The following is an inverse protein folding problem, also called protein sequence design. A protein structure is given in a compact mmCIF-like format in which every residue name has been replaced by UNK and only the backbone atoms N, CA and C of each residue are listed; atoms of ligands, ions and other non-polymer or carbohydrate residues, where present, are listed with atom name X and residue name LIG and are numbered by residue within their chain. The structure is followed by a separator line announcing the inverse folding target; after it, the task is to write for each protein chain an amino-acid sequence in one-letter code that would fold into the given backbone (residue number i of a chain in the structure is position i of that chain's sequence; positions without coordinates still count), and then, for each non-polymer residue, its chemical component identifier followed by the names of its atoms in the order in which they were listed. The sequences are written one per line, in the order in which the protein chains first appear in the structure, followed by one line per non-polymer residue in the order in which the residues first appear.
data_IF_310951223230
#
_entry.id   IF_310951223230
#
_cell.length_a   1.000
_cell.length_b   1.000
_cell.length_c   1.000
_cell.angle_alpha   90.00
_cell.angle_beta   90.00
_cell.angle_gamma   90.00
#
_symmetry.space_group_name_H-M   'P 1'
#
loop_
_entity.id
_entity.type
_entity.pdbx_description
1 polymer ?
#
# COMPACT_ATOMS: atom_id res chain seq x y z
N UNK A 1 -68.75 12.69 23.66
CA UNK A 1 -67.45 12.45 24.47
C UNK A 1 -67.05 11.25 24.05
N UNK A 2 -67.56 10.37 24.52
CA UNK A 2 -66.99 8.70 24.19
C UNK A 2 -66.50 8.58 22.74
N UNK A 3 -66.51 9.34 21.53
CA UNK A 3 -66.51 8.81 20.21
C UNK A 3 -65.07 10.07 19.82
N UNK A 4 -64.83 11.11 20.49
CA UNK A 4 -63.61 11.70 20.45
C UNK A 4 -62.58 10.86 21.14
N UNK A 5 -62.63 10.32 22.24
CA UNK A 5 -61.83 9.69 22.95
C UNK A 5 -60.97 8.26 22.86
N UNK A 6 -61.94 7.41 21.81
CA UNK A 6 -61.69 6.75 21.07
C UNK A 6 -60.73 6.70 19.79
N UNK A 7 -60.72 8.19 19.11
CA UNK A 7 -60.63 8.45 17.86
C UNK A 7 -58.97 8.91 18.21
N UNK A 8 -58.66 9.30 19.62
CA UNK A 8 -57.04 9.65 20.75
C UNK A 8 -56.36 8.71 20.88
N UNK A 9 -57.53 7.52 21.02
CA UNK A 9 -56.90 6.42 21.68
C UNK A 9 -56.09 5.08 20.24
N UNK A 10 -56.66 5.56 19.56
CA UNK A 10 -56.80 4.91 17.89
C UNK A 10 -55.40 5.51 17.87
N UNK A 11 -55.13 6.89 17.68
CA UNK A 11 -54.15 7.73 16.57
C UNK A 11 -52.76 7.26 17.86
N UNK A 12 -52.83 7.39 19.29
CA UNK A 12 -51.66 7.19 19.79
C UNK A 12 -51.18 5.85 19.64
N UNK A 13 -52.16 5.07 19.83
CA UNK A 13 -51.30 3.06 19.73
C UNK A 13 -50.47 3.35 18.39
N UNK A 14 -50.98 4.00 17.02
CA UNK A 14 -50.92 3.54 15.75
C UNK A 14 -49.13 4.67 15.89
N UNK A 15 -49.38 5.65 16.48
CA UNK A 15 -47.90 6.73 16.55
C UNK A 15 -47.10 6.03 17.27
N UNK A 16 -47.35 4.55 18.28
CA UNK A 16 -46.34 4.12 19.40
C UNK A 16 -45.88 2.68 18.51
N UNK A 17 -46.77 2.41 17.54
CA UNK A 17 -46.50 0.96 17.02
C UNK A 17 -45.11 1.69 16.10
N UNK A 18 -45.30 2.86 14.99
CA UNK A 18 -44.67 3.39 14.37
C UNK A 18 -43.10 3.71 14.86
N UNK A 19 -43.55 4.35 15.80
CA UNK A 19 -41.89 4.76 16.87
C UNK A 19 -41.18 3.63 17.38
N UNK A 20 -42.01 2.38 17.36
CA UNK A 20 -41.24 1.44 18.09
C UNK A 20 -40.71 0.38 16.79
N UNK A 21 -41.47 0.15 15.62
CA UNK A 21 -40.52 -0.47 14.27
C UNK A 21 -40.05 0.76 13.43
N UNK A 22 -39.40 2.26 13.44
CA UNK A 22 -38.68 3.07 12.97
C UNK A 22 -37.27 2.52 13.94
N UNK A 23 -37.55 2.60 15.59
CA UNK A 23 -36.62 2.44 16.55
C UNK A 23 -35.95 0.98 16.37
N UNK A 24 -36.58 0.45 15.71
CA UNK A 24 -36.03 -1.73 15.38
C UNK A 24 -35.52 -1.62 13.71
N UNK A 25 -35.44 -0.42 13.05
CA UNK A 25 -34.74 -0.56 11.73
C UNK A 25 -33.61 0.72 11.70
N UNK A 26 -32.80 0.85 12.56
CA UNK A 26 -31.87 1.92 13.31
C UNK A 26 -30.91 0.80 14.02
N UNK A 27 -31.11 0.12 14.21
CA UNK A 27 -30.04 -1.00 15.04
C UNK A 27 -29.33 -1.64 13.62
N UNK A 28 -28.53 -1.58 13.35
CA UNK A 28 -27.55 -1.88 12.10
C UNK A 28 -26.53 -2.79 13.02
N UNK A 29 -27.12 -4.13 13.60
CA UNK A 29 -25.86 -4.59 14.19
C UNK A 29 -24.83 -5.14 13.54
N UNK A 30 -23.62 -4.81 13.68
CA UNK A 30 -22.99 -4.95 12.69
C UNK A 30 -22.36 -6.48 13.39
N UNK A 31 -22.95 -7.10 12.39
CA UNK A 31 -23.00 -8.78 12.72
C UNK A 31 -21.90 -9.11 12.79
N UNK A 32 -21.19 -10.11 13.57
CA UNK A 32 -19.94 -10.97 13.31
C UNK A 32 -20.27 -11.90 12.75
N UNK A 33 -19.19 -12.58 12.03
CA UNK A 33 -19.20 -13.68 10.99
C UNK A 33 -17.79 -14.43 11.87
N UNK A 34 -18.18 -15.73 11.11
CA UNK A 34 -16.91 -16.92 10.94
C UNK A 34 -15.88 -16.58 9.22
N UNK A 35 -14.83 -16.25 10.34
CA UNK A 35 -13.45 -15.78 9.18
C UNK A 35 -12.80 -16.98 8.75
N UNK A 36 -12.38 -16.90 7.56
CA UNK A 36 -11.40 -17.73 6.85
C UNK A 36 -10.42 -17.07 7.29
N UNK A 37 -8.99 -17.52 7.24
CA UNK A 37 -7.75 -16.96 7.71
C UNK A 37 -6.65 -17.82 6.59
N UNK A 38 -6.19 -17.31 6.20
CA UNK A 38 -4.89 -17.82 5.27
C UNK A 38 -3.34 -17.49 5.34
N UNK A 39 -2.64 -17.63 5.88
CA UNK A 39 -1.70 -17.13 6.20
C UNK A 39 -0.02 -17.92 5.43
N UNK A 40 1.30 -17.18 5.37
CA UNK A 40 2.29 -17.57 4.56
C UNK A 40 3.05 -16.83 4.27
N UNK A 41 4.41 -17.37 3.42
CA UNK A 41 5.23 -16.93 2.86
C UNK A 41 5.02 -16.54 1.63
N UNK A 42 5.26 -15.51 1.06
CA UNK A 42 5.43 -14.70 -0.35
C UNK A 42 6.51 -13.31 -0.41
N UNK A 43 7.38 -13.44 -1.56
CA UNK A 43 8.06 -12.35 -1.92
C UNK A 43 9.31 -12.03 -1.04
N UNK A 44 9.55 -12.73 -0.24
CA UNK A 44 10.52 -12.78 0.92
C UNK A 44 9.80 -12.30 2.45
N UNK A 45 8.56 -12.34 2.33
CA UNK A 45 7.74 -11.91 3.53
C UNK A 45 6.77 -12.70 3.29
N UNK A 46 6.02 -12.22 4.69
CA UNK A 46 4.78 -12.85 5.20
C UNK A 46 3.37 -12.26 4.14
N UNK A 47 2.26 -13.27 4.34
CA UNK A 47 0.74 -12.63 4.18
C UNK A 47 -0.15 -13.20 5.49
N UNK A 48 -1.25 -12.30 5.48
CA UNK A 48 -2.35 -12.90 5.95
C UNK A 48 -3.57 -12.21 5.38
N UNK A 49 -4.40 -13.31 4.88
CA UNK A 49 -5.63 -12.84 4.34
C UNK A 49 -6.76 -13.27 5.00
N UNK A 50 -7.50 -12.41 5.82
CA UNK A 50 -9.00 -12.77 6.57
C UNK A 50 -9.70 -12.62 5.92
N UNK A 51 -11.33 -13.13 5.25
CA UNK A 51 -12.30 -13.04 5.03
C UNK A 51 -13.18 -13.58 5.30
N UNK A 52 -14.88 -13.33 4.98
CA UNK A 52 -16.11 -13.69 5.30
C UNK A 52 -16.39 -14.98 4.39
N UNK A 53 -16.16 -15.99 4.45
CA UNK A 53 -16.49 -16.89 3.27
C UNK A 53 -17.99 -17.25 3.11
N UNK A 54 -18.68 -16.88 1.94
CA UNK A 54 -19.92 -16.81 1.60
C UNK A 54 -20.52 -18.35 1.37
N UNK A 55 -21.84 -18.55 1.73
CA UNK A 55 -22.62 -19.55 2.01
C UNK A 55 -21.96 -19.94 0.26
N UNK A 56 -22.38 -19.65 -0.73
CA UNK A 56 -22.19 -19.87 -2.31
C UNK A 56 -20.98 -20.57 -2.17
N UNK A 57 -19.78 -19.96 -1.93
CA UNK A 57 -18.49 -20.47 -2.09
C UNK A 57 -18.26 -21.66 -1.37
N UNK A 58 -18.76 -22.13 -0.03
CA UNK A 58 -18.90 -23.59 0.51
C UNK A 58 -19.66 -24.39 -0.37
N UNK A 59 -20.68 -24.44 -0.51
CA UNK A 59 -21.71 -24.69 -1.47
C UNK A 59 -21.13 -25.48 -2.67
N UNK A 60 -20.43 -24.76 -2.91
CA UNK A 60 -19.03 -24.98 -4.48
C UNK A 60 -18.16 -25.97 -4.20
N UNK A 61 -17.66 -25.62 -2.91
CA UNK A 61 -16.44 -26.27 -1.97
C UNK A 61 -14.85 -25.48 -2.99
N UNK A 62 -15.13 -24.38 -2.89
CA UNK A 62 -14.21 -23.79 -3.69
C UNK A 62 -12.73 -23.55 -2.75
N UNK A 63 -11.61 -23.82 -3.94
CA UNK A 63 -10.14 -24.02 -3.16
C UNK A 63 -9.77 -22.69 -3.30
N UNK A 64 -9.67 -21.56 -1.70
CA UNK A 64 -9.32 -20.66 -1.83
C UNK A 64 -7.86 -20.59 -2.30
N UNK A 65 -7.17 -21.73 -1.21
CA UNK A 65 -5.56 -21.71 -1.12
C UNK A 65 -5.13 -21.74 -2.50
N UNK A 66 -5.39 -23.41 -3.33
CA UNK A 66 -5.01 -23.19 -4.36
C UNK A 66 -5.00 -22.01 -5.39
N UNK A 67 -6.51 -21.67 -5.72
CA UNK A 67 -6.54 -19.91 -6.48
C UNK A 67 -5.34 -18.83 -5.65
N UNK A 68 -5.29 -18.61 -4.69
CA UNK A 68 -4.49 -17.25 -4.40
C UNK A 68 -2.97 -17.81 -4.78
N UNK A 69 -2.61 -19.22 -4.42
CA UNK A 69 -1.56 -19.28 -4.75
C UNK A 69 -0.94 -19.14 -6.09
N UNK A 70 -2.16 -19.38 -6.75
CA UNK A 70 -2.10 -19.25 -8.65
C UNK A 70 -2.10 -18.21 -8.59
N UNK A 71 -2.57 -16.81 -7.82
CA UNK A 71 -2.47 -15.68 -7.89
C UNK A 71 -1.00 -15.00 -7.84
N UNK A 72 -0.48 -15.63 -6.88
CA UNK A 72 1.25 -14.78 -6.68
C UNK A 72 1.92 -16.02 -7.53
N UNK A 73 2.09 -16.70 -8.19
CA UNK A 73 2.43 -17.25 -9.11
C UNK A 73 2.82 -16.59 -10.37
N UNK A 74 1.33 -15.92 -10.77
CA UNK A 74 1.03 -15.38 -12.08
C UNK A 74 1.76 -13.81 -12.02
N UNK A 75 1.73 -13.49 -10.55
CA UNK A 75 2.05 -12.04 -10.28
C UNK A 75 3.69 -12.30 -10.05
N UNK A 76 4.68 -13.19 -9.74
CA UNK A 76 5.71 -13.30 -9.15
C UNK A 76 6.01 -13.32 -11.28
N UNK A 77 5.59 -14.35 -12.02
CA UNK A 77 5.88 -14.55 -13.20
C UNK A 77 5.97 -12.85 -14.05
N UNK A 78 4.77 -12.12 -13.70
CA UNK A 78 4.89 -10.80 -14.52
C UNK A 78 6.04 -9.78 -13.81
N UNK A 79 6.07 -9.84 -12.71
CA UNK A 79 6.71 -8.56 -11.83
C UNK A 79 7.68 -9.20 -11.09
N UNK A 80 8.83 -9.87 -10.90
CA UNK A 80 9.59 -10.18 -10.10
C UNK A 80 11.08 -9.90 -10.96
N UNK A 81 11.31 -9.09 -10.38
CA UNK A 81 12.87 -8.37 -10.78
C UNK A 81 13.99 -9.61 -10.50
N UNK A 82 13.65 -10.63 -9.66
CA UNK A 82 14.40 -11.54 -9.68
C UNK A 82 14.24 -13.17 -10.29
N UNK A 83 13.28 -13.15 -10.91
CA UNK A 83 12.87 -13.91 -11.83
C UNK A 83 13.21 -13.57 -13.25
N UNK A 84 14.46 -14.48 -13.92
CA UNK A 84 14.81 -14.69 -15.00
C UNK A 84 13.51 -14.40 -15.73
N UNK A 85 13.12 -15.29 -15.62
CA UNK A 85 11.58 -15.64 -17.11
C UNK A 85 10.52 -14.63 -16.96
N UNK A 86 10.71 -13.86 -15.72
CA UNK A 86 9.07 -12.68 -15.28
C UNK A 86 9.70 -11.71 -16.70
N UNK A 87 8.12 -11.31 -16.80
CA UNK A 87 7.68 -10.28 -18.29
C UNK A 87 8.63 -8.77 -17.95
N UNK A 88 8.93 -8.52 -16.70
CA UNK A 88 9.55 -6.89 -16.08
C UNK A 88 10.62 -7.35 -16.31
N UNK A 89 11.15 -8.46 -16.49
CA UNK A 89 12.87 -8.65 -16.15
C UNK A 89 13.46 -8.79 -17.86
N UNK A 90 12.37 -9.44 -18.67
CA UNK A 90 12.22 -9.31 -19.93
C UNK A 90 12.42 -7.86 -20.69
N UNK A 91 11.84 -7.26 -20.07
CA UNK A 91 11.63 -5.93 -20.27
C UNK A 91 13.32 -5.12 -19.92
N UNK A 92 13.42 -5.29 -18.65
CA UNK A 92 14.66 -4.75 -18.58
C UNK A 92 15.81 -5.68 -19.23
N UNK A 93 15.67 -6.71 -19.77
CA UNK A 93 17.00 -7.16 -20.57
C UNK A 93 17.00 -6.71 -22.30
N UNK A 94 15.82 -5.98 -22.28
CA UNK A 94 15.31 -5.52 -23.76
C UNK A 94 14.86 -6.54 -24.83
N UNK A 95 14.71 -7.54 -24.26
CA UNK A 95 13.70 -8.60 -24.98
C UNK A 95 12.35 -8.15 -25.95
N UNK A 96 13.14 -7.96 -27.44
CA UNK A 96 12.16 -7.14 -28.72
C UNK A 96 10.93 -7.70 -28.81
N UNK A 97 10.48 -9.43 -28.00
CA UNK A 97 9.51 -10.04 -27.93
C UNK A 97 8.56 -9.54 -26.49
N UNK A 98 9.50 -9.01 -25.51
CA UNK A 98 8.83 -8.80 -24.38
C UNK A 98 7.47 -7.93 -24.51
N UNK A 99 6.30 -8.27 -24.11
CA UNK A 99 5.28 -7.80 -23.99
C UNK A 99 4.29 -7.45 -22.73
N UNK A 100 4.16 -5.88 -22.11
CA UNK A 100 3.79 -6.45 -20.84
C UNK A 100 1.97 -6.84 -20.86
N UNK A 101 1.66 -7.68 -19.84
CA UNK A 101 0.65 -8.35 -19.67
C UNK A 101 -0.13 -7.83 -18.54
N UNK A 102 -1.27 -7.73 -17.94
CA UNK A 102 -1.81 -6.31 -17.02
C UNK A 102 -1.49 -6.12 -16.48
N UNK A 103 -0.53 -7.17 -15.49
CA UNK A 103 0.15 -6.70 -14.05
C UNK A 103 1.27 -5.66 -14.31
N UNK A 104 2.09 -6.11 -15.33
CA UNK A 104 2.74 -5.24 -15.90
C UNK A 104 2.53 -3.85 -16.04
N UNK A 105 1.27 -3.40 -17.12
CA UNK A 105 0.82 -2.48 -17.69
C UNK A 105 0.30 -1.49 -16.62
N UNK A 106 -0.76 -2.25 -15.71
CA UNK A 106 -1.24 -1.22 -14.55
C UNK A 106 0.12 -0.90 -13.69
N UNK A 107 1.19 -1.37 -13.25
CA UNK A 107 2.49 -0.94 -12.48
C UNK A 107 3.09 0.40 -13.52
N UNK A 108 3.24 0.20 -14.73
CA UNK A 108 3.93 1.02 -15.33
C UNK A 108 3.25 2.09 -15.34
N UNK A 109 2.05 2.03 -15.64
CA UNK A 109 0.73 3.36 -15.81
C UNK A 109 0.55 4.06 -14.55
N UNK A 110 0.64 3.65 -13.34
CA UNK A 110 0.67 3.97 -11.96
C UNK A 110 1.00 4.42 -11.70
N UNK A 111 2.61 3.77 -11.73
CA UNK A 111 3.78 4.42 -11.29
C UNK A 111 4.22 5.90 -12.24
N UNK A 112 3.62 6.02 -13.77
CA UNK A 112 3.89 7.19 -14.43
C UNK A 112 3.06 8.35 -13.93
N UNK A 113 1.77 7.76 -13.87
CA UNK A 113 0.74 8.65 -13.03
C UNK A 113 1.31 9.41 -11.73
N UNK A 114 1.94 8.54 -10.36
CA UNK A 114 2.39 8.98 -8.99
C UNK A 114 3.58 9.79 -9.35
N UNK A 115 4.55 9.15 -10.58
CA UNK A 115 5.92 10.02 -10.77
C UNK A 115 5.51 11.89 -10.86
N UNK A 116 4.55 11.94 -11.97
CA UNK A 116 3.93 13.26 -12.68
C UNK A 116 3.37 14.11 -11.50
N UNK A 117 2.60 13.41 -10.81
CA UNK A 117 1.75 13.58 -9.71
C UNK A 117 3.00 14.21 -8.58
N UNK A 118 4.13 13.56 -8.07
CA UNK A 118 5.31 13.92 -7.33
C UNK A 118 6.32 14.20 -7.57
N UNK A 119 6.17 14.95 -9.07
CA UNK A 119 7.29 15.58 -9.76
C UNK A 119 8.37 14.50 -9.90
N UNK A 120 8.69 13.62 -9.95
CA UNK A 120 9.28 12.10 -10.04
C UNK A 120 10.12 11.79 -8.59
N UNK A 121 9.77 12.07 -7.36
CA UNK A 121 9.69 11.83 -6.74
C UNK A 121 9.86 10.25 -6.32
N UNK A 122 8.73 9.55 -6.66
CA UNK A 122 8.86 8.17 -7.33
C UNK A 122 8.85 8.10 -8.82
N UNK A 123 9.65 7.09 -9.24
CA UNK A 123 10.49 6.63 -10.28
C UNK A 123 10.83 5.38 -10.68
N UNK A 124 9.75 4.42 -11.38
CA UNK A 124 10.29 3.64 -11.46
C UNK A 124 11.59 2.54 -12.09
N UNK A 125 11.94 3.80 -12.92
CA UNK A 125 13.07 4.13 -13.67
C UNK A 125 14.90 3.55 -12.60
N UNK A 126 14.68 3.65 -11.13
CA UNK A 126 15.63 3.72 -10.57
C UNK A 126 16.38 2.68 -10.22
N UNK A 127 16.33 1.87 -10.72
CA UNK A 127 16.72 0.40 -10.32
C UNK A 127 17.85 0.27 -10.34
N UNK A 128 18.68 1.01 -11.47
CA UNK A 128 20.41 1.49 -11.89
C UNK A 128 20.87 1.76 -10.60
N UNK A 129 20.13 3.31 -10.00
CA UNK A 129 20.62 3.57 -8.90
C UNK A 129 20.73 2.47 -7.28
N UNK A 130 19.40 1.97 -7.19
CA UNK A 130 19.19 0.91 -6.21
C UNK A 130 20.26 0.06 -6.49
N UNK A 131 20.07 -0.49 -7.09
CA UNK A 131 21.86 -1.73 -7.92
C UNK A 131 23.28 -1.08 -7.21
N UNK A 132 23.16 0.12 -7.63
CA UNK A 132 24.58 0.71 -7.25
C UNK A 132 24.81 0.84 -5.68
N UNK A 133 23.84 1.56 -5.03
CA UNK A 133 23.71 1.40 -3.70
C UNK A 133 23.66 -0.02 -2.73
N UNK A 134 23.75 -1.37 -3.65
CA UNK A 134 23.83 -2.25 -2.73
C UNK A 134 22.28 -2.73 -2.18
N UNK A 135 21.14 -1.88 -2.56
CA UNK A 135 19.86 -2.40 -1.99
C UNK A 135 19.78 -3.51 -2.92
N UNK A 136 19.49 -3.09 -4.36
CA UNK A 136 19.19 -4.12 -5.37
C UNK A 136 19.59 -5.42 -5.15
N UNK A 137 19.73 -6.39 -6.36
CA UNK A 137 19.90 -7.90 -6.34
C UNK A 137 21.35 -8.18 -7.53
N UNK A 138 22.10 -6.96 -7.35
CA UNK A 138 23.67 -6.64 -7.42
C UNK A 138 24.56 -6.76 -6.48
N UNK A 139 25.52 -7.00 -6.47
CA UNK A 139 26.56 -6.68 -4.73
C UNK A 139 26.41 -5.23 -5.18
N UNK A 140 26.94 -4.50 -4.01
CA UNK A 140 27.64 -3.58 -3.78
C UNK A 140 28.47 -2.94 -5.01
N UNK A 141 28.83 -2.46 -5.57
CA UNK A 141 29.78 -1.21 -6.48
C UNK A 141 30.72 -0.13 -5.81
N UNK A 142 31.78 0.37 -6.15
CA UNK A 142 32.65 1.38 -5.98
C UNK A 142 31.52 2.71 -6.01
N UNK A 143 30.81 3.33 -4.94
CA UNK A 143 30.36 4.58 -5.35
C UNK A 143 30.97 5.34 -5.40
N UNK A 144 30.95 6.44 -6.58
CA UNK A 144 31.64 7.53 -6.78
C UNK A 144 30.31 8.37 -7.38
N UNK A 145 30.77 9.91 -7.23
CA UNK A 145 30.48 11.02 -7.94
C UNK A 145 29.85 10.50 -9.56
N UNK A 146 31.38 10.33 -10.30
CA UNK A 146 30.92 10.27 -11.78
C UNK A 146 30.05 9.00 -12.39
N UNK A 147 30.07 7.67 -11.30
CA UNK A 147 29.26 6.54 -11.16
C UNK A 147 27.91 6.97 -11.02
N UNK A 148 27.41 7.81 -9.72
CA UNK A 148 26.06 8.14 -9.83
C UNK A 148 25.43 9.08 -11.31
N UNK A 149 26.66 10.12 -11.84
CA UNK A 149 26.27 10.49 -12.75
C UNK A 149 26.05 10.07 -14.13
N UNK A 150 26.41 9.23 -14.09
CA UNK A 150 26.95 8.38 -15.05
C UNK A 150 25.48 7.79 -15.17
N UNK A 151 24.71 7.85 -14.40
CA UNK A 151 23.69 6.68 -14.00
C UNK A 151 22.19 7.70 -14.35
N UNK A 152 22.27 8.58 -13.52
CA UNK A 152 21.60 9.47 -13.52
C UNK A 152 21.25 10.67 -14.80
N UNK A 153 21.86 10.07 -16.36
CA UNK A 153 21.97 10.37 -17.27
C UNK A 153 20.75 9.66 -18.15
N UNK A 154 20.39 8.18 -17.85
CA UNK A 154 19.12 7.65 -18.10
C UNK A 154 18.43 6.83 -16.91
N UNK A 155 18.18 7.24 -15.80
CA UNK A 155 17.18 7.30 -15.03
C UNK A 155 16.13 8.49 -15.30
N UNK A 156 15.06 8.27 -15.36
CA UNK A 156 13.78 9.13 -15.67
C UNK A 156 12.89 8.50 -15.74
N UNK A 157 11.76 8.99 -15.04
CA UNK A 157 10.14 8.55 -15.69
C UNK A 157 9.70 9.06 -17.12
N UNK A 158 10.08 10.36 -17.69
CA UNK A 158 10.08 10.15 -18.67
C UNK A 158 10.76 9.76 -19.77
N UNK A 159 11.78 9.66 -19.80
CA UNK A 159 12.42 8.47 -20.78
C UNK A 159 12.11 6.90 -21.11
N UNK A 160 10.62 6.91 -20.07
CA UNK A 160 9.63 5.79 -21.18
C UNK A 160 8.64 5.86 -21.47
N UNK A 161 7.80 4.68 -22.04
CA UNK A 161 6.65 4.99 -22.50
C UNK A 161 6.46 3.60 -22.76
N UNK A 162 5.38 2.96 -22.36
CA UNK A 162 4.47 1.98 -23.02
C UNK A 162 3.37 2.56 -24.02
N UNK A 163 3.38 1.41 -25.04
CA UNK A 163 2.34 1.22 -26.06
C UNK A 163 1.24 1.12 -26.54
N UNK A 164 0.58 1.08 -26.98
CA UNK A 164 -0.82 0.56 -27.16
C UNK A 164 -0.75 -1.56 -27.05
N UNK A 165 0.30 -1.98 -27.80
CA UNK A 165 0.76 -2.99 -27.99
C UNK A 165 1.10 -3.90 -26.73
N UNK A 166 1.35 -2.95 -25.59
CA UNK A 166 2.49 -3.70 -24.75
C UNK A 166 4.00 -3.45 -24.50
N UNK A 167 4.24 -2.87 -25.39
CA UNK A 167 6.01 -2.78 -25.69
C UNK A 167 6.08 -1.30 -25.02
N UNK A 168 7.39 -1.60 -23.75
CA UNK A 168 8.40 -0.31 -23.21
C UNK A 168 9.23 -0.10 -24.43
N UNK A 169 8.98 1.10 -24.77
CA UNK A 169 10.10 2.47 -25.47
C UNK A 169 10.62 2.60 -23.53
N UNK A 170 11.85 3.02 -24.23
CA UNK A 170 13.23 3.10 -23.93
C UNK A 170 14.25 4.01 -24.43
N UNK A 171 14.66 5.44 -24.15
CA UNK A 171 15.29 6.33 -24.37
C UNK A 171 16.58 5.44 -24.46
N UNK A 172 16.95 5.24 -23.51
CA UNK A 172 18.55 4.69 -22.90
C UNK A 172 18.27 2.55 -23.07
N UNK A 173 18.52 1.94 -23.39
CA UNK A 173 18.69 0.36 -23.44
C UNK A 173 19.05 0.20 -21.78
N UNK A 174 19.86 1.05 -21.36
CA UNK A 174 20.43 0.83 -20.02
C UNK A 174 19.54 1.04 -18.39
N UNK A 175 18.38 1.54 -19.32
CA UNK A 175 17.02 2.17 -18.28
C UNK A 175 16.50 0.76 -17.73
N UNK A 176 16.26 0.30 -16.63
CA UNK A 176 15.61 -0.84 -15.77
C UNK A 176 14.72 -0.17 -14.94
N UNK A 177 13.52 -1.15 -15.09
CA UNK A 177 12.89 -0.95 -14.03
C UNK A 177 12.91 -1.19 -12.97
N UNK A 178 12.04 -0.71 -11.53
CA UNK A 178 12.29 -1.50 -10.18
C UNK A 178 10.80 -1.36 -10.03
N UNK A 179 10.04 -2.26 -9.89
CA UNK A 179 8.34 -2.68 -9.13
C UNK A 179 8.34 -2.72 -7.60
N UNK A 180 9.77 -2.58 -6.39
CA UNK A 180 9.99 -3.51 -5.67
C UNK A 180 8.65 -2.06 -4.55
N UNK A 181 8.43 -0.94 -4.92
CA UNK A 181 8.14 0.05 -3.86
C UNK A 181 6.53 0.52 -4.59
N UNK A 182 5.83 -0.72 -5.45
CA UNK A 182 4.90 -0.75 -5.75
C UNK A 182 3.62 -1.89 -5.59
N UNK A 183 4.96 -3.01 -5.75
CA UNK A 183 3.98 -4.25 -6.63
C UNK A 183 3.49 -5.29 -5.22
N UNK A 184 3.88 -5.03 -3.80
CA UNK A 184 3.00 -5.06 -2.57
C UNK A 184 1.97 -4.66 -2.55
N UNK A 185 1.68 -3.51 -2.63
CA UNK A 185 0.17 -2.58 -2.50
C UNK A 185 -0.79 -3.43 -3.53
N UNK A 186 -0.31 -3.43 -5.37
CA UNK A 186 -0.63 -3.78 -5.67
C UNK A 186 -1.15 -5.88 -5.87
N UNK A 187 -0.33 -6.95 -5.10
CA UNK A 187 -0.75 -7.93 -4.83
C UNK A 187 -2.31 -8.06 -4.09
N UNK A 188 -1.97 -6.94 -3.01
CA UNK A 188 -2.99 -6.84 -2.15
C UNK A 188 -4.67 -6.51 -2.86
N UNK A 189 -4.51 -5.67 -3.71
CA UNK A 189 -5.03 -5.46 -4.47
C UNK A 189 -6.06 -6.44 -5.53
N UNK A 190 -4.84 -7.23 -5.63
CA UNK A 190 -5.79 -8.11 -6.96
C UNK A 190 -5.97 -9.27 -6.34
N UNK A 191 -5.45 -10.17 -4.95
CA UNK A 191 -6.59 -10.72 -4.31
C UNK A 191 -7.38 -9.66 -3.84
N UNK A 192 -7.89 -8.75 -3.01
CA UNK A 192 -8.86 -8.41 -2.79
C UNK A 192 -9.77 -8.12 -3.47
N UNK A 193 -9.62 -7.36 -4.74
CA UNK A 193 -11.14 -7.63 -6.03
C UNK A 193 -11.10 -8.78 -6.36
N UNK A 194 -10.27 -9.90 -6.14
CA UNK A 194 -10.59 -11.41 -6.48
C UNK A 194 -11.61 -11.61 -5.31
N UNK A 195 -11.69 -11.74 -4.44
CA UNK A 195 -12.05 -11.75 -3.32
C UNK A 195 -13.68 -11.27 -3.28
N UNK A 196 -13.54 -9.81 -3.81
CA UNK A 196 -14.72 -9.15 -4.01
C UNK A 196 -15.42 -9.99 -5.23
N UNK A 197 -15.00 -10.23 -6.40
CA UNK A 197 -15.39 -11.03 -7.70
C UNK A 197 -16.54 -12.00 -7.33
N UNK A 198 -15.80 -12.88 -5.95
CA UNK A 198 -16.25 -13.94 -5.20
C UNK A 198 -17.52 -13.82 -4.68
N UNK A 199 -17.83 -12.19 -4.51
CA UNK A 199 -18.86 -12.21 -3.80
C UNK A 199 -18.44 -11.63 -2.19
N UNK A 200 -17.50 -12.17 -2.04
CA UNK A 200 -16.67 -11.62 -0.39
C UNK A 200 -17.36 -10.12 -0.07
N UNK A 201 -17.39 -10.12 0.87
CA UNK A 201 -18.39 -8.62 1.18
C UNK A 201 -17.47 -8.00 2.49
N UNK A 202 -16.75 -8.45 2.86
CA UNK A 202 -15.78 -8.65 4.55
C UNK A 202 -14.58 -8.96 4.47
N UNK A 203 -13.28 -8.49 4.15
CA UNK A 203 -12.23 -8.95 3.72
C UNK A 203 -11.11 -8.05 4.38
N UNK A 204 -10.12 -8.47 4.65
CA UNK A 204 -8.65 -7.85 4.37
C UNK A 204 -7.60 -8.75 4.27
N UNK A 205 -6.44 -8.16 3.15
CA UNK A 205 -5.19 -8.77 2.66
C UNK A 205 -4.02 -7.97 2.86
N UNK A 206 -3.60 -8.14 3.72
CA UNK A 206 -2.04 -7.75 4.02
C UNK A 206 -0.50 -8.83 3.29
N UNK A 207 0.49 -7.69 2.79
CA UNK A 207 1.59 -8.82 2.21
C UNK A 207 2.76 -7.79 2.56
N UNK A 208 3.52 -8.27 3.90
CA UNK A 208 4.32 -7.92 4.32
C UNK A 208 4.41 -5.83 4.65
N UNK A 209 3.01 -6.04 5.16
CA UNK A 209 2.64 -4.65 6.10
C UNK A 209 1.61 -3.83 5.05
N UNK A 210 1.54 -4.03 3.55
CA UNK A 210 0.75 -3.56 2.78
C UNK A 210 -0.32 -4.34 3.27
N UNK A 211 -1.69 -3.63 2.95
CA UNK A 211 -3.01 -3.56 3.54
C UNK A 211 -3.51 -3.18 2.22
N UNK A 212 -5.31 -4.13 1.57
CA UNK A 212 -6.31 -3.91 1.29
C UNK A 212 -7.38 -4.50 1.68
N UNK A 213 -8.54 -3.43 2.33
CA UNK A 213 -9.95 -3.87 3.39
C UNK A 213 -10.89 -3.92 2.82
N UNK A 214 -11.77 -4.35 3.29
CA UNK A 214 -13.33 -3.94 2.64
C UNK A 214 -14.10 -4.39 3.99
N UNK A 215 -15.33 -3.97 4.35
CA UNK A 215 -16.45 -4.17 5.02
C UNK A 215 -15.97 -4.32 6.44
N UNK A 216 -16.29 -4.84 7.16
CA UNK A 216 -15.99 -4.86 8.70
C UNK A 216 -15.33 -5.90 8.85
N UNK A 217 -14.56 -6.13 10.41
CA UNK A 217 -13.42 -7.20 10.65
C UNK A 217 -14.87 -8.77 11.15
N UNK A 218 -13.80 -9.67 11.50
CA UNK A 218 -14.95 -10.59 12.29
C UNK A 218 -15.75 -10.26 13.43
N UNK A 219 -15.18 -9.24 14.07
CA UNK A 219 -16.21 -8.61 15.32
C UNK A 219 -17.31 -7.54 15.17
N UNK A 220 -17.53 -7.26 13.37
CA UNK A 220 -18.53 -6.56 13.20
C UNK A 220 -18.13 -4.74 13.38
N UNK A 221 -16.96 -4.95 13.34
CA UNK A 221 -16.28 -3.16 13.89
C UNK A 221 -15.86 -2.68 12.71
N UNK A 222 -15.14 -1.90 12.21
CA UNK A 222 -14.22 -1.70 11.26
C UNK A 222 -12.94 -2.33 11.79
N UNK A 223 -12.15 -2.60 10.84
CA UNK A 223 -10.55 -2.93 10.63
C UNK A 223 -9.93 -2.26 11.67
N UNK A 224 -9.07 -2.62 12.69
CA UNK A 224 -8.27 -1.83 13.32
C UNK A 224 -6.87 -2.38 12.93
N UNK A 225 -6.07 -1.13 12.22
CA UNK A 225 -5.21 -0.88 11.59
C UNK A 225 -3.67 -0.43 12.75
N UNK A 226 -2.66 -1.03 13.29
CA UNK A 226 -1.85 -0.43 13.86
C UNK A 226 -0.60 0.13 13.10
N UNK A 227 0.11 1.71 13.48
CA UNK A 227 0.55 2.13 13.26
C UNK A 227 1.92 1.94 14.04
N UNK A 228 2.80 1.27 13.34
CA UNK A 228 4.36 0.85 14.50
C UNK A 228 4.95 1.97 14.85
N UNK A 229 5.53 2.33 16.09
CA UNK A 229 6.48 2.91 16.73
C UNK A 229 7.85 2.45 15.12
N UNK A 230 8.41 3.58 15.28
CA UNK A 230 9.74 3.55 14.43
C UNK A 230 10.84 2.90 15.24
N UNK A 231 11.22 1.52 15.29
CA UNK A 231 12.19 1.25 16.41
C UNK A 231 13.55 0.92 15.44
N UNK A 232 14.58 1.65 15.85
CA UNK A 232 15.89 0.60 15.22
C UNK A 232 16.46 -0.55 15.71
N UNK A 233 16.00 -1.45 17.10
CA UNK A 233 16.35 -1.86 17.09
C UNK A 233 15.71 -3.55 16.91
N UNK A 234 15.58 -4.13 15.36
CA UNK A 234 15.23 -5.17 15.50
C UNK A 234 15.38 -6.60 16.50
N UNK A 235 15.92 -6.86 17.68
CA UNK A 235 16.32 -7.54 18.70
C UNK A 235 15.16 -7.11 19.97
N UNK A 236 14.82 -5.89 19.95
CA UNK A 236 13.50 -5.42 21.09
C UNK A 236 12.14 -5.69 20.54
N UNK A 237 11.94 -6.96 20.74
CA UNK A 237 10.04 -6.78 20.38
C UNK A 237 9.34 -6.46 20.72
N UNK A 238 9.89 -5.09 21.18
CA UNK A 238 8.55 -4.27 21.89
C UNK A 238 7.67 -3.57 20.65
N UNK A 239 7.18 -4.31 20.28
CA UNK A 239 5.66 -4.15 18.83
C UNK A 239 4.96 -2.94 19.68
N UNK A 240 5.50 -1.66 19.69
CA UNK A 240 4.95 -0.10 20.50
C UNK A 240 4.51 0.09 18.83
N UNK A 241 2.93 0.28 19.49
CA UNK A 241 1.75 0.51 18.57
C UNK A 241 1.60 2.13 18.73
N UNK A 242 2.08 3.25 17.82
CA UNK A 242 1.68 4.63 18.09
C UNK A 242 0.58 5.19 17.76
N UNK A 243 -0.47 4.21 17.06
CA UNK A 243 -1.62 4.82 16.65
C UNK A 243 -2.78 3.78 16.13
N UNK A 244 -3.63 3.67 16.54
CA UNK A 244 -4.77 3.05 15.61
C UNK A 244 -5.61 3.13 14.84
N UNK A 245 -5.48 2.99 13.45
CA UNK A 245 -6.62 3.78 12.42
C UNK A 245 -7.70 2.69 12.97
N UNK A 246 -8.95 3.22 12.57
CA UNK A 246 -10.50 2.82 12.24
C UNK A 246 -10.41 2.87 10.72
N UNK A 247 -10.84 1.76 9.98
CA UNK A 247 -11.33 1.91 8.41
C UNK A 247 -11.95 0.53 8.01
N UNK A 248 -13.11 1.26 6.96
CA UNK A 248 -13.97 -0.44 6.20
C UNK A 248 -13.52 -0.43 4.90
N UNK A 249 -12.71 0.55 4.74
CA UNK A 249 -12.65 0.43 3.16
C UNK A 249 -11.34 1.06 2.69
N UNK A 250 -10.36 0.29 1.84
CA UNK A 250 -8.89 1.19 1.10
C UNK A 250 -7.66 0.64 0.92
N UNK A 251 -6.52 0.98 0.31
CA UNK A 251 -5.29 0.47 0.77
C UNK A 251 -4.60 1.07 1.76
N UNK A 252 -3.71 0.38 2.77
CA UNK A 252 -2.75 1.21 3.41
C UNK A 252 -1.10 0.50 3.56
N UNK A 253 -0.43 1.42 3.25
CA UNK A 253 1.00 0.99 3.15
C UNK A 253 2.00 2.01 3.73
N UNK A 254 3.12 1.35 4.03
CA UNK A 254 3.81 2.17 4.94
C UNK A 254 5.20 2.07 4.63
N UNK A 255 6.08 3.15 3.93
CA UNK A 255 7.36 2.95 3.93
C UNK A 255 7.94 3.64 5.23
N UNK A 256 9.16 2.90 5.44
CA UNK A 256 9.90 3.55 6.26
C UNK A 256 11.92 3.06 5.89
N UNK A 257 12.72 4.09 6.93
CA UNK A 257 13.97 3.92 6.57
C UNK A 257 14.31 2.91 7.61
N UNK A 258 14.18 2.65 8.84
CA UNK A 258 14.21 2.12 9.40
C UNK A 258 14.84 0.44 9.54
N UNK A 259 14.02 0.01 8.87
CA UNK A 259 14.45 -1.28 8.50
C UNK A 259 15.53 -1.64 7.93
N UNK A 260 15.51 -1.27 6.81
CA UNK A 260 16.83 -1.41 5.83
C UNK A 260 17.39 -0.24 5.27
N UNK A 261 18.99 -0.59 6.31
CA UNK A 261 19.70 0.70 5.84
C UNK A 261 21.23 -0.18 6.38
N UNK A 262 22.74 0.41 6.30
CA UNK A 262 23.61 -0.04 6.95
C UNK A 262 24.15 1.62 6.97
N UNK A 263 25.72 1.32 8.11
CA UNK A 263 26.29 2.32 8.11
C UNK A 263 27.46 2.54 6.82
N UNK A 264 28.15 3.26 7.10
CA UNK A 264 29.34 3.54 6.04
C UNK A 264 30.00 4.46 7.07
N UNK A 265 31.67 4.92 7.19
CA UNK A 265 32.54 6.01 7.32
C UNK A 265 31.18 6.93 8.77
N UNK A 266 30.70 6.04 9.49
CA UNK A 266 29.58 6.48 10.33
C UNK A 266 28.83 7.44 10.04
N UNK A 267 28.08 7.27 8.57
CA UNK A 267 27.01 7.84 8.00
C UNK A 267 25.89 6.40 7.75
N UNK A 268 24.69 7.25 8.23
CA UNK A 268 23.65 5.87 7.67
C UNK A 268 23.12 6.10 6.33
N UNK A 269 23.04 5.23 5.46
CA UNK A 269 22.50 5.43 4.46
C UNK A 269 20.94 4.44 4.25
N UNK A 270 20.00 4.68 4.25
CA UNK A 270 18.82 3.75 4.30
C UNK A 270 18.30 3.75 2.49
N UNK A 271 17.82 2.54 1.83
CA UNK A 271 17.13 1.90 0.59
C UNK A 271 16.54 2.73 -0.12
N UNK A 272 15.77 3.66 0.31
CA UNK A 272 15.00 4.93 -0.10
C UNK A 272 16.40 6.02 -0.74
N UNK A 273 15.96 5.88 -2.10
CA UNK A 273 17.04 6.34 -3.20
C UNK A 273 16.22 7.63 -3.79
N UNK A 274 17.02 8.84 -3.85
CA UNK A 274 16.23 10.11 -4.52
C UNK A 274 16.41 9.63 -5.84
N UNK A 275 15.74 9.66 -6.43
CA UNK A 275 15.80 9.45 -8.48
C UNK A 275 16.41 10.69 -9.17
N UNK A 276 16.58 11.68 -8.26
CA UNK A 276 16.83 12.88 -8.85
C UNK A 276 18.23 13.47 -8.39
N UNK A 277 18.39 13.26 -7.48
CA UNK A 277 20.07 13.47 -7.02
C UNK A 277 20.89 12.03 -6.97
N UNK A 278 20.01 10.69 -7.27
CA UNK A 278 20.64 9.40 -7.03
C UNK A 278 21.82 9.20 -6.07
N UNK A 279 20.87 9.90 -4.39
CA UNK A 279 21.35 9.40 -3.47
C UNK A 279 20.40 8.96 -2.26
N UNK A 280 21.47 7.95 -1.39
CA UNK A 280 20.26 7.87 -0.34
C UNK A 280 19.24 8.97 0.59
N UNK A 281 18.06 9.36 0.20
CA UNK A 281 17.66 10.05 0.79
C UNK A 281 18.20 10.28 2.46
N UNK A 282 18.57 11.89 2.54
CA UNK A 282 18.66 12.20 4.19
C UNK A 282 17.59 13.48 4.61
N UNK A 283 16.25 12.66 4.65
CA UNK A 283 15.46 13.04 5.41
C UNK A 283 15.35 12.73 7.05
N UNK A 284 14.68 13.66 8.03
CA UNK A 284 14.30 13.66 8.73
C UNK A 284 12.95 12.39 9.28
N UNK A 285 12.57 11.71 8.14
CA UNK A 285 11.09 11.32 7.63
C UNK A 285 11.46 9.67 8.53
N UNK A 286 10.76 9.05 9.89
CA UNK A 286 11.48 7.89 9.49
C UNK A 286 10.64 6.86 8.75
N UNK A 287 9.00 7.16 9.21
CA UNK A 287 7.69 6.73 8.18
C UNK A 287 6.87 7.08 7.61
N UNK A 288 6.54 6.56 6.48
CA UNK A 288 5.63 7.29 5.66
C UNK A 288 3.82 6.20 5.72
N UNK A 289 2.96 5.93 6.40
CA UNK A 289 1.94 5.50 6.43
C UNK A 289 0.82 6.19 5.33
N UNK A 290 0.63 6.00 4.38
CA UNK A 290 -0.38 6.16 3.43
C UNK A 290 -1.68 5.57 2.87
N UNK A 291 -2.59 6.16 3.05
CA UNK A 291 -4.24 5.84 2.98
C UNK A 291 -4.77 6.16 1.23
N UNK A 292 -5.18 5.43 0.84
CA UNK A 292 -5.88 5.28 -0.35
C UNK A 292 -7.04 5.01 -1.29
N UNK A 293 -7.54 5.15 -1.52
CA UNK A 293 -8.91 4.18 -2.36
C UNK A 293 -8.32 2.66 -2.76
N UNK A 294 -7.02 2.44 -2.93
CA UNK A 294 -6.59 1.11 -3.19
C UNK A 294 -4.65 1.10 -2.84
N UNK A 295 -4.11 0.26 -2.69
CA UNK A 295 -3.02 -0.23 -1.99
C UNK A 295 -1.93 0.15 -2.65
N UNK A 296 -1.93 -0.54 -4.29
CA UNK A 296 -0.72 0.06 -5.06
C UNK A 296 -0.65 1.56 -5.06
N UNK A 297 -2.12 2.50 -4.82
CA UNK A 297 -1.65 4.14 -5.34
C UNK A 297 -0.62 4.30 -3.38
N UNK A 298 -1.41 3.62 -2.00
CA UNK A 298 -0.67 3.75 -1.13
C UNK A 298 0.60 3.72 -0.98
N UNK A 299 1.30 2.52 -1.86
CA UNK A 299 2.59 2.02 -1.73
C UNK A 299 3.20 3.28 -1.84
N UNK A 300 3.00 3.47 -3.51
CA UNK A 300 3.39 3.91 -4.42
C UNK A 300 3.82 5.76 -3.50
N UNK A 301 2.97 6.12 -2.98
CA UNK A 301 2.88 7.72 -2.66
C UNK A 301 3.85 7.22 -0.99
N UNK A 302 3.52 6.29 -0.22
CA UNK A 302 4.52 6.21 0.51
C UNK A 302 5.65 5.72 0.85
N UNK A 303 6.37 5.49 -0.82
CA UNK A 303 8.03 5.78 -1.01
C UNK A 303 7.91 6.73 -1.53
N UNK A 304 7.01 7.70 -2.59
CA UNK A 304 7.35 8.93 -2.85
C UNK A 304 7.00 10.22 -1.39
N UNK A 305 6.71 9.69 -0.82
CA UNK A 305 6.92 11.10 0.51
C UNK A 305 8.16 10.73 1.50
N UNK A 306 8.66 9.56 1.48
CA UNK A 306 10.01 9.19 2.05
C UNK A 306 10.83 10.21 0.84
N UNK A 307 11.05 10.17 -0.25
CA UNK A 307 11.52 10.80 -0.84
C UNK A 307 11.51 12.47 -0.47
N UNK A 308 10.34 12.79 -1.00
CA UNK A 308 10.21 14.25 -0.59
C UNK A 308 10.04 14.75 0.79
N UNK A 309 10.19 14.22 1.86
CA UNK A 309 10.03 14.87 2.68
C UNK A 309 8.29 15.91 2.99
N UNK A 310 8.17 15.78 4.42
CA UNK A 310 6.91 16.41 5.27
C UNK A 310 6.06 17.49 4.49
N UNK A 311 7.02 18.22 4.16
CA UNK A 311 6.59 19.73 3.49
C UNK A 311 5.68 19.59 2.22
N UNK A 312 6.77 19.01 1.43
CA UNK A 312 6.34 19.05 0.10
C UNK A 312 5.12 17.70 0.01
N UNK A 313 4.99 16.50 0.85
CA UNK A 313 4.53 15.56 0.82
C UNK A 313 2.71 16.86 1.37
N UNK A 314 2.91 17.47 2.57
CA UNK A 314 1.53 18.19 2.85
C UNK A 314 0.66 19.05 1.63
N UNK A 315 1.78 19.48 0.55
CA UNK A 315 1.26 19.97 -0.66
C UNK A 315 0.60 19.22 -1.21
N UNK A 316 1.29 17.95 -1.67
CA UNK A 316 0.03 16.64 -2.59
C UNK A 316 -0.88 16.96 -1.61
N UNK A 317 -0.90 16.20 -0.85
CA UNK A 317 -1.71 15.85 0.15
C UNK A 317 -3.07 17.30 0.20
N UNK A 318 -2.97 18.22 0.25
CA UNK A 318 -3.60 19.47 -0.05
C UNK A 318 -4.14 19.16 -1.76
N UNK A 319 -3.29 19.35 -2.52
CA UNK A 319 -4.30 19.11 -3.84
C UNK A 319 -4.89 17.84 -3.97
N UNK A 320 -4.53 17.17 -3.35
CA UNK A 320 -5.42 15.46 -3.72
C UNK A 320 -6.20 14.90 -2.18
N UNK A 321 -7.11 15.29 -2.15
CA UNK A 321 -8.13 15.10 -0.76
C UNK A 321 -8.63 13.13 -0.87
N UNK A 322 -8.44 12.65 -1.83
CA UNK A 322 -8.49 10.99 -2.27
C UNK A 322 -7.29 10.25 -1.37
N UNK A 323 -5.91 11.08 -1.10
CA UNK A 323 -4.57 10.58 -0.56
C UNK A 323 -4.91 11.23 0.92
N UNK A 324 -4.46 10.35 2.19
CA UNK A 324 -4.59 10.84 3.40
C UNK A 324 -2.92 9.95 3.95
N UNK A 325 -2.52 10.61 4.70
CA UNK A 325 -0.96 10.23 5.31
C UNK A 325 -0.39 10.69 6.71
N UNK A 326 0.05 9.75 7.33
CA UNK A 326 0.45 10.03 8.73
C UNK A 326 2.07 9.61 8.37
N UNK A 327 2.62 10.80 8.78
CA UNK A 327 4.12 11.14 9.30
C UNK A 327 5.05 10.44 10.49
N UNK A 328 5.50 9.56 10.59
CA UNK A 328 6.73 9.53 11.82
C UNK A 328 8.45 10.14 11.34
N UNK A 329 8.43 11.33 11.83
CA UNK A 329 9.75 12.40 12.05
C UNK A 329 10.63 12.51 13.04
N UNK A 330 11.75 12.36 13.22
CA UNK A 330 12.71 11.99 13.99
C UNK A 330 12.75 13.38 14.48
N UNK A 331 13.04 14.01 16.10
CA UNK A 331 13.02 15.14 16.56
C UNK A 331 13.51 14.93 18.29
N UNK A 332 14.43 14.68 17.79
CA UNK A 332 15.55 15.28 19.46
C UNK A 332 15.25 15.29 20.48
N UNK A 333 14.54 16.57 20.42
CA UNK A 333 13.95 17.35 21.33
C UNK A 333 12.37 16.80 21.83
N UNK A 334 12.04 16.14 21.65
CA UNK A 334 11.13 14.74 21.61
C UNK A 334 11.62 13.98 23.21
N UNK A 335 10.66 13.68 23.96
CA UNK A 335 11.48 12.19 25.08
C UNK A 335 11.16 10.97 24.38
N UNK A 336 10.30 10.97 23.00
CA UNK A 336 9.99 9.81 22.23
C UNK A 336 11.31 10.44 21.25
N UNK A 337 12.24 10.92 20.96
CA UNK A 337 12.93 11.37 19.82
C UNK A 337 12.27 11.49 18.33
N UNK A 338 10.74 11.57 18.34
CA UNK A 338 9.94 11.69 16.69
C UNK A 338 8.71 12.59 17.41
N UNK A 339 8.60 13.32 16.40
CA UNK A 339 6.85 13.83 16.08
C UNK A 339 6.34 13.08 15.23
N UNK A 340 4.75 13.09 15.09
CA UNK A 340 3.81 13.00 14.25
C UNK A 340 3.31 13.76 13.54
N UNK A 341 3.28 14.32 12.69
CA UNK A 341 2.14 14.72 11.41
C UNK A 341 1.57 13.96 10.60
N UNK A 342 0.38 14.55 10.16
CA UNK A 342 -0.79 14.26 9.72
C UNK A 342 -1.58 14.41 8.55
N UNK A 343 -2.19 14.16 7.84
CA UNK A 343 -3.27 15.01 7.00
C UNK A 343 -4.47 15.47 7.90
N UNK A 344 -4.81 16.70 7.55
CA UNK A 344 -6.60 16.66 8.58
C UNK A 344 -7.28 15.46 7.65
N UNK A 345 -7.62 14.91 6.72
CA UNK A 345 -8.81 13.99 6.06
C UNK A 345 -8.18 12.66 7.54
N UNK A 346 -7.58 12.67 7.99
CA UNK A 346 -7.38 11.69 8.77
C UNK A 346 -7.74 11.47 10.21
N UNK A 347 -7.44 12.44 10.59
CA UNK A 347 -8.22 12.91 11.84
C UNK A 347 -9.31 11.73 12.38
N UNK A 348 -10.03 12.05 11.82
CA UNK A 348 -11.39 11.14 12.24
C UNK A 348 -11.16 9.35 11.99
N UNK A 349 -10.26 8.99 11.52
CA UNK A 349 -9.73 7.82 11.52
C UNK A 349 -8.98 7.00 12.85
N UNK A 350 -8.30 8.21 13.25
CA UNK A 350 -7.38 8.10 14.40
C UNK A 350 -7.98 7.49 15.88
N UNK A 351 -7.38 6.37 16.32
CA UNK A 351 -7.94 6.50 17.92
C UNK A 351 -7.23 6.22 18.53
N UNK A 352 -6.99 6.56 19.68
CA UNK A 352 -6.35 6.15 20.83
C UNK A 352 -6.42 5.71 21.29
#
# INVERSE_FOLDING_TARGET
MNQELNSRMRNINILGVVLVSILNSIIVHAQSYQASNYDGDVFNTTYHITFEETLESKERKENWHDSIRKLFKDFDYSLSMFNPKSVISAMNNNNPDARANQYVKTVIEKSLEVSRHTSGAFDITVAPLVNLWGFGFKNREKITTEAVDSILQFVGYQKIRLDRKGRLHKQDPRIQLDASSIAKGYMCDIIGNWLKNKGVKNYMVEIGGEITLHGNSPKGYPWRIGINVPEEDIFQRVNGIENILEISEGGIATSGNYRNFYYQDGKRYAHTIDPKTGYPVQKNILSSTVIASDCITADSYATAFMVMGVEKALDVLASDNSIMAYFIIADENSTQKYKVVYSEGLKKMLKK
#
